data_IF_878218063533
#
_entry.id   IF_878218063533
#
_cell.length_a   1.000
_cell.length_b   1.000
_cell.length_c   1.000
_cell.angle_alpha   90.00
_cell.angle_beta   90.00
_cell.angle_gamma   90.00
#
_symmetry.space_group_name_H-M   'P 1'
#
loop_
_entity.id
_entity.type
_entity.pdbx_description
1 polymer ?
#
# COMPACT_ATOMS: atom_id res chain seq x y z
N UNK A 1 3.64 2.82 2.96
CA UNK A 1 4.29 3.66 2.97
C UNK A 1 4.12 4.69 4.04
N UNK A 2 4.76 5.69 5.15
CA UNK A 2 4.25 6.29 5.33
C UNK A 2 4.59 7.89 4.71
N UNK A 3 4.48 9.18 4.80
CA UNK A 3 5.30 10.26 4.60
C UNK A 3 6.36 10.52 4.61
N UNK A 4 7.58 9.59 5.70
CA UNK A 4 8.76 9.78 5.73
C UNK A 4 9.40 8.23 4.43
N UNK A 5 8.46 8.15 4.03
CA UNK A 5 8.89 6.55 2.91
C UNK A 5 9.04 5.17 3.77
N UNK A 6 9.08 5.45 5.14
CA UNK A 6 8.95 4.15 5.61
C UNK A 6 8.04 3.06 5.35
N UNK A 7 8.34 1.61 5.01
CA UNK A 7 7.84 0.58 4.47
C UNK A 7 6.95 -0.19 5.84
N UNK A 8 5.46 0.03 5.76
CA UNK A 8 4.38 -0.17 6.82
C UNK A 8 4.35 -1.82 6.27
N UNK A 9 3.45 -1.93 5.72
CA UNK A 9 3.12 -3.68 5.15
C UNK A 9 3.60 -3.99 3.70
N UNK A 10 3.44 -4.87 3.82
CA UNK A 10 3.69 -5.40 1.94
C UNK A 10 2.17 -6.27 2.23
N UNK A 11 1.24 -6.45 1.21
CA UNK A 11 0.31 -6.87 1.18
C UNK A 11 -0.07 -8.14 -0.01
N UNK A 12 -0.65 -9.16 0.19
CA UNK A 12 -0.73 -10.27 -0.82
C UNK A 12 -1.90 -9.62 -1.42
N UNK A 13 -1.86 -9.56 -2.85
CA UNK A 13 -3.32 -8.93 -3.49
C UNK A 13 -4.44 -10.10 -3.22
N UNK A 14 -4.78 -11.41 -2.83
CA UNK A 14 -5.53 -11.88 -2.49
C UNK A 14 -5.45 -11.92 -0.50
N UNK A 15 -4.96 -11.17 0.07
CA UNK A 15 -5.01 -11.54 1.47
C UNK A 15 -5.64 -10.39 1.94
N UNK A 16 -6.26 -10.27 3.19
CA UNK A 16 -6.39 -8.94 3.75
C UNK A 16 -6.01 -7.88 3.21
N UNK A 17 -6.72 -6.67 3.34
CA UNK A 17 -6.10 -5.50 3.21
C UNK A 17 -5.20 -4.62 4.80
N UNK A 18 -4.97 -4.05 4.81
CA UNK A 18 -4.34 -3.24 5.55
C UNK A 18 -5.52 -2.09 6.45
N UNK A 19 -6.09 -2.15 7.71
CA UNK A 19 -6.77 -2.16 8.49
C UNK A 19 -6.23 -0.64 9.21
N UNK A 20 -5.05 -0.13 8.79
CA UNK A 20 -4.93 1.15 9.41
C UNK A 20 -4.03 0.61 10.53
N UNK A 21 -3.30 -0.23 11.16
CA UNK A 21 -2.65 -1.02 12.05
C UNK A 21 -0.81 -1.66 11.90
N UNK A 22 -0.36 -0.76 12.51
CA UNK A 22 1.26 -1.29 12.46
C UNK A 22 2.01 -2.00 13.40
N UNK A 23 2.17 -2.53 13.32
CA UNK A 23 2.84 -3.61 14.73
C UNK A 23 1.90 -3.72 16.10
N UNK A 24 0.52 -3.95 15.57
CA UNK A 24 -0.29 -3.85 16.77
C UNK A 24 -1.07 -2.52 17.06
N UNK A 25 -0.06 -1.37 16.65
CA UNK A 25 -0.60 -0.09 17.03
C UNK A 25 -1.31 0.32 16.02
N UNK A 26 -2.26 1.26 16.17
CA UNK A 26 -3.21 2.15 15.50
C UNK A 26 -1.91 3.33 14.68
N UNK A 27 -2.13 3.61 13.20
CA UNK A 27 -1.25 4.85 12.93
C UNK A 27 -2.28 5.90 12.55
N UNK A 28 -1.77 7.00 12.92
CA UNK A 28 -2.49 8.37 12.68
C UNK A 28 -3.13 8.69 11.23
N UNK A 29 -4.61 9.55 11.50
CA UNK A 29 -4.83 9.77 10.05
C UNK A 29 -4.01 10.86 9.81
N UNK A 30 -3.47 10.27 8.42
CA UNK A 30 -2.39 11.26 7.74
C UNK A 30 -2.74 10.49 6.28
N UNK A 31 -2.00 10.76 4.99
CA UNK A 31 -2.00 10.23 4.00
C UNK A 31 -0.94 9.33 4.41
N UNK A 32 -1.13 7.81 3.33
CA UNK A 32 -0.39 7.00 3.06
C UNK A 32 -0.06 6.16 1.71
N UNK A 33 1.39 6.41 1.48
CA UNK A 33 1.86 5.60 -0.06
C UNK A 33 1.82 4.13 -0.38
N UNK A 34 1.00 3.83 -1.58
CA UNK A 34 1.27 2.55 -1.99
C UNK A 34 1.88 2.53 -3.63
N UNK A 35 2.58 1.12 -3.50
CA UNK A 35 3.10 0.45 -4.80
C UNK A 35 2.52 -0.52 -5.72
N UNK A 36 2.01 -1.02 -6.83
CA UNK A 36 2.00 -2.21 -6.55
C UNK A 36 2.68 -2.53 -8.38
N UNK A 37 3.12 -4.02 -8.11
CA UNK A 37 3.60 -4.72 -8.91
C UNK A 37 2.43 -5.66 -10.20
N UNK A 38 2.71 -5.35 -11.26
CA UNK A 38 1.43 -6.42 -11.67
C UNK A 38 2.39 -6.72 -13.07
N UNK A 39 2.12 -7.74 -13.65
CA UNK A 39 1.84 -7.88 -15.01
C UNK A 39 0.98 -7.31 -15.81
N UNK A 40 1.00 -6.69 -17.17
CA UNK A 40 0.14 -6.17 -17.69
C UNK A 40 -0.47 -7.35 -18.43
N UNK A 41 -1.97 -7.61 -18.45
CA UNK A 41 -2.72 -8.92 -19.04
C UNK A 41 -2.17 -8.53 -20.57
N UNK A 42 -2.13 -7.18 -21.35
CA UNK A 42 -2.25 -7.05 -22.57
C UNK A 42 -1.10 -7.40 -23.59
N UNK A 43 0.21 -7.70 -22.74
CA UNK A 43 1.55 -7.63 -23.45
C UNK A 43 2.41 -8.75 -22.33
N UNK A 44 1.76 -8.76 -21.24
CA UNK A 44 2.79 -9.48 -20.00
C UNK A 44 4.07 -8.71 -19.59
N UNK A 45 3.97 -7.73 -19.89
CA UNK A 45 5.11 -6.50 -19.58
C UNK A 45 4.86 -6.36 -18.05
N UNK A 46 6.22 -6.09 -17.10
CA UNK A 46 5.88 -5.95 -15.69
C UNK A 46 6.21 -4.27 -15.98
N UNK A 47 4.88 -4.14 -15.04
CA UNK A 47 4.34 -2.50 -14.49
C UNK A 47 4.41 -2.41 -13.39
N UNK A 48 4.28 -1.22 -12.91
CA UNK A 48 4.75 -0.74 -11.39
C UNK A 48 3.62 0.70 -11.76
N UNK A 49 2.39 0.48 -10.08
CA UNK A 49 1.88 1.65 -10.38
C UNK A 49 2.01 2.68 -8.72
N UNK A 50 1.83 3.50 -8.88
CA UNK A 50 1.98 4.28 -7.43
C UNK A 50 0.97 5.29 -7.10
N UNK A 51 0.20 5.35 -6.12
CA UNK A 51 -0.11 6.29 -5.70
C UNK A 51 -0.41 6.57 -4.01
N UNK A 52 -1.06 7.01 -3.40
CA UNK A 52 -1.45 7.58 -1.84
C UNK A 52 -2.79 7.60 -1.89
N UNK A 53 -3.90 7.26 -0.34
CA UNK A 53 -4.69 7.82 0.37
C UNK A 53 -4.59 8.25 1.46
N UNK A 54 -5.67 8.81 1.92
CA UNK A 54 -5.95 9.20 3.41
C UNK A 54 -6.96 8.32 4.15
N UNK A 55 -5.82 7.82 5.01
CA UNK A 55 -6.68 7.08 6.29
C UNK A 55 -7.53 8.19 6.90
N UNK A 56 -8.68 8.50 7.26
CA UNK A 56 -10.08 8.60 7.88
C UNK A 56 -9.93 8.15 8.79
N UNK A 57 -10.53 8.81 10.16
CA UNK A 57 -11.24 8.24 11.30
C UNK A 57 -12.72 8.81 11.12
#
# INVERSE_FOLDING_TARGET
>A
FDRFGKLLKQLSPTGQGWNGTYNGALMPSDDYWFMVEYNEPSDQSRKEFRAHFTLKR
#
